data_IF_952816099148
#
_entry.id   IF_952816099148
#
_cell.length_a   1.000
_cell.length_b   1.000
_cell.length_c   1.000
_cell.angle_alpha   90.00
_cell.angle_beta   90.00
_cell.angle_gamma   90.00
#
_symmetry.space_group_name_H-M   'P 1'
#
loop_
_entity.id
_entity.type
_entity.pdbx_description
1 polymer ?
#
# COMPACT_ATOMS: atom_id res chain seq x y z
N UNK A 1 17.06 -10.97 -2.66
CA UNK A 1 16.64 -11.63 -1.76
C UNK A 1 16.44 -11.09 -0.53
N UNK A 2 15.43 -10.79 0.27
CA UNK A 2 15.71 -9.65 1.92
C UNK A 2 16.08 -10.84 2.77
N UNK A 3 17.41 -10.33 3.61
CA UNK A 3 17.65 -10.79 4.58
C UNK A 3 17.22 -10.03 5.82
N UNK A 4 16.16 -10.51 6.69
CA UNK A 4 14.71 -10.40 7.36
C UNK A 4 15.59 -10.20 8.45
N UNK A 5 16.95 -11.24 8.85
CA UNK A 5 17.19 -10.88 10.22
C UNK A 5 18.12 -9.49 10.21
N UNK A 6 19.04 -9.57 8.98
CA UNK A 6 19.70 -7.82 8.93
C UNK A 6 19.04 -6.82 9.05
N UNK A 7 18.00 -6.98 8.64
CA UNK A 7 16.43 -5.74 8.48
C UNK A 7 16.11 -5.60 10.11
N UNK A 8 16.49 -6.28 10.99
CA UNK A 8 15.36 -6.97 12.34
C UNK A 8 16.85 -6.14 13.20
N UNK A 9 18.01 -6.65 12.83
CA UNK A 9 19.34 -5.87 13.66
C UNK A 9 19.40 -3.90 13.12
N UNK A 10 19.27 -3.86 12.08
CA UNK A 10 19.30 -1.96 11.51
C UNK A 10 18.02 -1.30 11.83
N UNK A 11 17.10 -2.13 12.07
CA UNK A 11 15.53 -1.51 12.28
C UNK A 11 15.55 -0.63 13.99
N UNK A 12 16.19 -1.20 15.02
CA UNK A 12 16.98 -0.13 16.37
C UNK A 12 17.36 1.02 15.81
N UNK A 13 18.69 0.65 14.91
CA UNK A 13 19.55 2.25 14.83
C UNK A 13 18.54 3.20 13.95
N UNK A 14 18.06 2.34 12.95
CA UNK A 14 17.12 3.04 12.37
C UNK A 14 16.30 4.10 12.91
N UNK A 15 14.93 3.22 13.99
CA UNK A 15 13.98 4.14 14.53
C UNK A 15 15.01 5.11 15.71
N UNK A 16 15.88 4.62 16.26
CA UNK A 16 16.71 5.52 16.82
C UNK A 16 17.08 7.27 16.51
N UNK A 17 17.75 6.90 15.12
CA UNK A 17 17.77 7.81 14.16
C UNK A 17 16.80 8.90 13.56
N UNK A 18 16.15 8.60 13.62
CA UNK A 18 14.37 8.80 13.69
C UNK A 18 13.70 9.44 14.10
N UNK A 19 13.77 9.32 15.55
CA UNK A 19 13.27 9.37 16.56
C UNK A 19 14.08 11.24 16.61
N UNK A 20 15.46 11.10 16.51
CA UNK A 20 16.02 12.08 16.45
C UNK A 20 15.76 13.04 15.67
N UNK A 21 15.14 13.28 14.75
CA UNK A 21 14.94 13.70 13.39
C UNK A 21 15.60 13.88 12.09
N UNK A 22 16.73 13.19 11.91
CA UNK A 22 17.64 13.06 11.39
C UNK A 22 16.24 12.56 10.06
N UNK A 23 16.87 12.95 8.55
CA UNK A 23 16.58 12.69 7.38
C UNK A 23 16.54 11.27 6.74
N UNK A 24 15.20 10.90 6.71
CA UNK A 24 15.43 9.49 6.21
C UNK A 24 16.24 8.98 5.27
N UNK A 25 16.59 9.75 4.25
CA UNK A 25 17.83 9.25 3.27
C UNK A 25 19.40 9.31 4.10
N UNK A 26 19.35 10.31 4.88
CA UNK A 26 20.46 10.13 5.79
C UNK A 26 20.73 9.13 6.36
N UNK A 27 19.82 8.25 7.04
CA UNK A 27 19.61 7.48 8.32
C UNK A 27 19.33 6.04 7.27
N UNK A 28 18.87 6.04 6.22
CA UNK A 28 18.80 4.90 5.15
C UNK A 28 19.93 4.52 4.61
N UNK A 29 21.19 5.69 4.35
CA UNK A 29 22.81 5.81 3.55
C UNK A 29 23.50 5.18 5.10
N UNK A 30 23.22 5.59 6.76
CA UNK A 30 24.45 5.58 7.32
C UNK A 30 24.07 4.19 7.97
N UNK A 31 22.93 3.48 8.14
CA UNK A 31 22.55 2.57 9.11
C UNK A 31 22.33 0.91 7.59
N UNK A 32 22.23 1.64 6.15
CA UNK A 32 22.41 0.83 5.34
C UNK A 32 24.06 0.35 5.07
N UNK A 33 24.42 1.58 5.00
CA UNK A 33 26.19 1.07 5.06
C UNK A 33 26.54 0.22 6.18
N UNK A 34 26.09 0.58 7.32
CA UNK A 34 26.66 -0.34 8.42
C UNK A 34 26.13 -1.91 8.44
N UNK A 35 24.98 -1.73 8.07
CA UNK A 35 24.59 -3.42 7.95
C UNK A 35 24.64 -3.82 6.98
N UNK A 36 25.37 -3.52 5.85
CA UNK A 36 25.44 -3.77 4.44
C UNK A 36 24.19 -3.91 3.34
N UNK A 37 22.96 -3.15 3.60
CA UNK A 37 21.82 -3.38 3.53
C UNK A 37 21.68 -3.35 1.92
N UNK A 38 21.05 -4.28 1.01
CA UNK A 38 20.99 -3.98 -0.14
C UNK A 38 19.82 -2.89 -0.42
N UNK A 39 19.72 -2.61 -1.44
CA UNK A 39 18.03 -1.30 -2.01
C UNK A 39 16.55 -1.99 -1.63
N UNK A 40 16.74 -3.79 -1.73
CA UNK A 40 15.43 -3.97 -1.00
C UNK A 40 15.36 -3.84 0.37
N UNK A 41 16.20 -4.63 1.10
CA UNK A 41 16.37 -4.27 2.58
C UNK A 41 16.48 -2.67 2.72
N UNK A 42 16.64 -1.98 2.52
CA UNK A 42 16.54 -0.75 2.60
C UNK A 42 14.99 -0.11 2.25
N UNK A 43 14.54 -0.35 1.27
CA UNK A 43 12.97 -0.54 1.34
C UNK A 43 11.92 -1.05 2.33
N UNK A 44 12.74 -2.01 2.39
CA UNK A 44 11.94 -2.61 3.75
C UNK A 44 11.95 -1.83 4.91
N UNK A 45 13.41 -1.10 5.34
CA UNK A 45 13.43 -0.51 6.82
C UNK A 45 12.31 0.70 6.47
N UNK A 46 12.47 1.54 5.20
CA UNK A 46 11.98 2.87 5.15
C UNK A 46 10.25 2.53 5.07
N UNK A 47 9.63 1.48 4.67
CA UNK A 47 8.23 1.46 4.49
C UNK A 47 7.16 0.60 5.43
N UNK A 48 8.64 -0.50 6.55
CA UNK A 48 8.82 -1.27 7.35
C UNK A 48 8.46 -1.06 8.55
N UNK A 49 9.34 0.04 8.80
CA UNK A 49 9.53 0.15 10.73
C UNK A 49 9.08 2.24 10.67
N UNK A 50 8.45 1.93 11.73
CA UNK A 50 8.17 3.00 12.21
C UNK A 50 7.88 3.26 13.82
N UNK A 51 7.89 5.30 14.33
CA UNK A 51 8.22 4.98 15.98
C UNK A 51 6.97 4.38 16.14
N UNK A 52 6.90 4.49 17.66
CA UNK A 52 5.73 3.97 18.26
C UNK A 52 4.31 5.21 18.37
N UNK A 53 5.19 6.40 18.08
CA UNK A 53 3.86 7.60 18.12
C UNK A 53 3.63 7.59 16.58
N UNK A 54 3.94 6.98 15.73
CA UNK A 54 3.57 6.40 14.08
C UNK A 54 2.39 5.54 14.31
N UNK A 55 3.12 4.01 14.62
CA UNK A 55 2.13 3.29 15.16
C UNK A 55 0.57 3.75 15.62
N UNK A 56 0.93 4.01 16.85
CA UNK A 56 -0.47 4.64 17.64
C UNK A 56 -1.17 5.38 16.85
N UNK A 57 -0.79 6.61 15.94
CA UNK A 57 -1.90 7.33 15.37
C UNK A 57 -2.26 6.04 14.21
N UNK A 58 -1.31 5.10 13.34
CA UNK A 58 -1.77 4.76 12.52
C UNK A 58 -3.00 3.77 12.80
N UNK A 59 -2.55 2.94 13.47
CA UNK A 59 -3.29 1.68 14.01
C UNK A 59 -5.08 2.38 14.98
N UNK A 60 -5.10 3.82 15.10
CA UNK A 60 -6.62 4.47 15.74
C UNK A 60 -7.25 4.81 14.25
N UNK A 61 -6.41 4.85 12.94
CA UNK A 61 -6.91 5.09 11.91
C UNK A 61 -7.82 3.45 11.09
N UNK A 62 -7.16 2.45 11.52
CA UNK A 62 -7.28 1.52 10.39
C UNK A 62 -8.34 0.67 10.96
N UNK A 63 -9.47 0.47 9.97
CA UNK A 63 -10.77 0.25 9.60
C UNK A 63 -10.69 -0.98 9.49
N UNK A 64 -11.49 -1.70 10.13
CA UNK A 64 -11.74 -3.25 9.19
C UNK A 64 -12.73 -3.33 8.14
N UNK A 65 -13.19 -4.31 8.10
CA UNK A 65 -14.39 -4.71 6.59
C UNK A 65 -15.59 -4.18 7.34
N UNK A 66 -16.04 -4.55 8.51
CA UNK A 66 -16.94 -3.45 8.89
C UNK A 66 -17.50 -2.20 9.08
N UNK A 67 -16.18 -1.77 9.32
CA UNK A 67 -16.22 -0.34 9.41
C UNK A 67 -16.65 0.16 7.87
N UNK A 68 -16.05 -0.04 6.70
CA UNK A 68 -16.30 0.08 5.63
C UNK A 68 -17.34 -0.04 4.80
N UNK A 69 -18.25 -1.03 5.29
CA UNK A 69 -19.47 -1.26 4.62
C UNK A 69 -20.10 -0.08 4.55
N UNK A 70 -21.17 -0.23 3.03
CA UNK A 70 -22.06 1.22 3.51
C UNK A 70 -21.18 2.40 3.15
N UNK A 71 -20.01 2.64 3.11
CA UNK A 71 -18.92 3.52 3.26
C UNK A 71 -18.88 4.07 1.32
N UNK A 72 -18.36 5.16 1.33
CA UNK A 72 -17.07 6.04 -0.06
C UNK A 72 -15.78 5.05 0.72
N UNK A 73 -15.34 4.07 -0.19
CA UNK A 73 -13.67 4.31 -0.20
C UNK A 73 -13.03 4.70 -1.65
N UNK A 74 -12.20 5.49 -1.36
CA UNK A 74 -10.99 6.31 -2.10
C UNK A 74 -10.01 5.46 -2.22
N UNK A 75 -9.18 5.15 -3.24
CA UNK A 75 -8.38 4.40 -3.68
C UNK A 75 -7.11 4.64 -4.44
N UNK A 76 -6.24 4.87 -3.69
CA UNK A 76 -4.87 4.95 -4.57
C UNK A 76 -4.69 3.73 -5.16
N UNK A 77 -4.92 3.91 -6.53
CA UNK A 77 -4.95 3.05 -7.32
C UNK A 77 -3.45 2.07 -7.58
N UNK A 78 -2.33 3.02 -8.02
CA UNK A 78 -1.00 2.17 -8.44
C UNK A 78 -0.65 1.19 -6.75
N UNK A 79 -0.41 2.34 -5.43
CA UNK A 79 0.07 1.66 -4.50
C UNK A 79 -0.77 0.50 -4.56
N UNK A 80 -2.21 0.35 -4.42
CA UNK A 80 -2.57 -1.09 -4.04
C UNK A 80 -2.51 -2.05 -5.39
N UNK A 81 -2.68 -2.21 -6.15
CA UNK A 81 -2.51 -2.60 -7.46
C UNK A 81 -0.71 -3.23 -7.80
N UNK A 82 0.09 -2.28 -7.41
CA UNK A 82 1.41 -2.52 -7.40
C UNK A 82 1.78 -3.67 -6.46
N UNK A 83 1.37 -3.37 -5.48
CA UNK A 83 1.25 -4.44 -3.96
C UNK A 83 0.61 -5.47 -4.26
N UNK A 84 -0.52 -5.90 -4.61
CA UNK A 84 -0.95 -6.86 -5.03
C UNK A 84 -0.45 -7.85 -6.12
N UNK A 85 -0.11 -6.82 -6.99
CA UNK A 85 1.01 -7.28 -8.69
C UNK A 85 2.01 -7.98 -7.47
N UNK A 86 2.72 -7.09 -6.62
CA UNK A 86 4.20 -7.61 -5.96
C UNK A 86 4.29 -9.36 -5.65
N UNK A 87 2.68 -9.36 -5.01
CA UNK A 87 2.61 -10.78 -3.98
C UNK A 87 2.54 -11.84 -5.70
N UNK A 88 1.70 -10.98 -6.65
CA UNK A 88 1.43 -12.18 -7.43
C UNK A 88 2.63 -12.61 -7.86
N UNK A 89 3.90 -11.71 -8.33
CA UNK A 89 5.00 -11.87 -9.19
C UNK A 89 6.27 -12.91 -8.43
N UNK A 90 5.74 -13.22 -7.16
CA UNK A 90 6.38 -13.44 -6.31
C UNK A 90 7.85 -12.54 -5.24
N UNK A 91 7.56 -11.45 -5.34
CA UNK A 91 8.64 -10.34 -4.94
C UNK A 91 7.89 -10.20 -3.42
N UNK A 92 8.98 -9.79 -2.57
CA UNK A 92 8.67 -9.34 -1.32
C UNK A 92 7.53 -8.72 -0.60
N UNK A 93 6.77 -9.19 0.02
CA UNK A 93 5.61 -8.22 0.32
C UNK A 93 5.64 -8.91 1.91
N UNK A 94 5.03 -7.92 2.49
CA UNK A 94 5.26 -8.34 3.84
C UNK A 94 4.31 -7.20 5.19
N UNK A 95 4.36 -7.59 6.06
CA UNK A 95 3.34 -6.57 7.17
C UNK A 95 4.48 -5.53 7.96
N UNK A 96 4.28 -4.45 8.19
CA UNK A 96 4.99 -3.78 8.51
C UNK A 96 4.45 -3.42 9.95
N UNK A 97 5.18 -2.65 10.91
CA UNK A 97 4.67 -2.88 12.11
C UNK A 97 4.03 -1.89 12.57
N UNK A 98 3.19 -0.97 12.04
CA UNK A 98 1.61 -0.19 12.16
C UNK A 98 0.41 -1.36 11.20
N UNK A 99 0.80 -2.19 10.93
CA UNK A 99 0.20 -3.91 10.73
C UNK A 99 -0.32 -3.55 9.21
N UNK A 100 -0.04 -2.43 8.11
CA UNK A 100 -0.70 -2.45 6.87
C UNK A 100 0.53 -3.51 6.08
N UNK A 101 0.09 -3.84 5.17
CA UNK A 101 1.01 -4.72 4.32
C UNK A 101 1.06 -3.98 2.86
N UNK A 102 2.85 -3.90 2.82
CA UNK A 102 3.56 -3.60 1.63
C UNK A 102 4.54 -4.25 1.06
N UNK A 103 4.66 -3.75 -0.03
CA UNK A 103 5.88 -4.00 -1.13
C UNK A 103 6.90 -3.36 -1.15
N UNK A 104 8.35 -4.02 -1.63
CA UNK A 104 9.51 -3.61 -1.60
C UNK A 104 9.66 -2.32 -3.22
N UNK A 105 8.43 -2.86 -3.97
CA UNK A 105 8.69 -2.28 -5.37
C UNK A 105 9.10 -0.45 -5.28
N UNK A 106 10.20 -0.24 -6.15
CA UNK A 106 9.93 1.25 -6.46
C UNK A 106 9.58 1.77 -7.66
N UNK A 107 8.49 0.96 -8.14
CA UNK A 107 8.38 1.25 -9.78
C UNK A 107 6.86 1.81 -9.86
N UNK A 108 6.85 3.22 -10.05
CA UNK A 108 5.40 4.17 -10.30
C UNK A 108 6.04 4.52 -11.90
N UNK A 109 6.95 4.97 -12.11
CA UNK A 109 7.38 6.09 -13.78
C UNK A 109 6.94 5.24 -14.49
N UNK A 110 7.55 3.59 -14.49
CA UNK A 110 7.84 2.87 -15.52
C UNK A 110 6.53 1.88 -15.72
N UNK A 111 5.57 2.18 -15.19
CA UNK A 111 4.53 1.26 -14.84
C UNK A 111 3.97 0.23 -16.29
N UNK A 112 3.53 -0.89 -16.57
CA UNK A 112 3.36 -1.51 -17.75
C UNK A 112 1.98 -2.21 -17.30
N UNK A 113 0.74 -2.34 -18.04
CA UNK A 113 -0.29 -2.94 -18.01
C UNK A 113 0.55 -3.99 -18.28
N UNK A 114 0.20 -5.88 -17.47
CA UNK A 114 0.23 -7.00 -17.94
C UNK A 114 -1.08 -7.87 -17.92
N UNK A 115 -0.59 -8.86 -18.22
CA UNK A 115 -1.56 -9.87 -18.00
C UNK A 115 -1.82 -10.38 -16.68
N UNK A 116 -0.79 -10.27 -15.74
CA UNK A 116 -1.09 -10.06 -14.07
C UNK A 116 -1.68 -8.94 -13.84
N UNK A 117 -1.75 -7.95 -14.11
CA UNK A 117 -2.62 -6.78 -13.98
C UNK A 117 -3.62 -7.10 -14.18
N UNK A 118 -4.49 -7.42 -15.62
CA UNK A 118 -5.59 -7.73 -15.46
C UNK A 118 -6.25 -9.02 -15.02
N UNK A 119 -5.01 -10.38 -14.50
CA UNK A 119 -6.07 -10.84 -13.02
C UNK A 119 -6.13 -10.34 -12.34
N UNK A 120 -5.08 -9.31 -11.80
CA UNK A 120 -5.01 -8.55 -10.38
C UNK A 120 -6.63 -7.78 -10.18
N UNK A 121 -6.75 -7.45 -11.28
CA UNK A 121 -7.82 -6.26 -11.39
C UNK A 121 -8.89 -6.85 -11.28
N UNK A 122 -9.18 -8.59 -12.05
CA UNK A 122 -10.38 -8.68 -11.95
C UNK A 122 -11.21 -9.48 -11.10
N UNK A 123 -9.76 -10.22 -9.95
CA UNK A 123 -9.23 -10.82 -8.33
C UNK A 123 -10.11 -9.57 -7.62
N UNK A 124 -9.40 -8.37 -7.64
CA UNK A 124 -9.46 -6.64 -6.73
C UNK A 124 -10.98 -6.61 -6.38
N UNK A 125 -11.50 -6.45 -7.58
CA UNK A 125 -13.69 -6.11 -8.21
C UNK A 125 -13.82 -6.67 -7.47
N UNK A 126 -14.01 -7.96 -8.29
CA UNK A 126 -14.62 -9.45 -7.44
C UNK A 126 -14.71 -9.35 -6.31
N UNK A 127 -13.33 -9.42 -5.41
CA UNK A 127 -13.84 -9.56 -4.17
C UNK A 127 -14.14 -7.60 -2.81
N UNK A 128 -14.35 -6.70 -4.07
CA UNK A 128 -14.60 -5.29 -3.67
C UNK A 128 -16.07 -5.71 -3.34
N UNK A 129 -17.18 -6.49 -4.15
CA UNK A 129 -18.42 -7.05 -3.98
C UNK A 129 -18.60 -7.17 -2.06
N UNK A 130 -17.42 -7.98 -1.54
CA UNK A 130 -17.80 -8.44 -0.54
C UNK A 130 -17.49 -7.41 0.69
N UNK A 131 -16.90 -6.32 0.40
CA UNK A 131 -16.97 -5.23 1.27
C UNK A 131 -18.51 -4.58 1.61
N UNK A 132 -19.48 -4.74 0.85
CA UNK A 132 -20.77 -3.54 0.57
C UNK A 132 -20.70 -2.28 0.89
N UNK A 133 -19.49 -1.92 0.13
CA UNK A 133 -19.42 -0.20 -0.47
C UNK A 133 -21.03 0.20 -0.84
N UNK A 134 -20.71 0.82 -0.34
CA UNK A 134 -21.83 2.13 -0.96
C UNK A 134 -21.17 2.77 -2.01
N UNK A 135 -19.81 2.96 -2.57
CA UNK A 135 -19.12 3.74 -3.30
C UNK A 135 -17.44 2.99 -3.36
N UNK A 136 -16.62 2.56 -4.58
CA UNK A 136 -15.44 3.02 -4.32
C UNK A 136 -15.00 3.87 -5.71
N UNK A 137 -13.89 4.44 -5.12
CA UNK A 137 -13.32 5.56 -6.01
C UNK A 137 -12.00 5.29 -5.96
N UNK A 138 -11.69 4.73 -7.72
CA UNK A 138 -9.74 4.66 -7.82
C UNK A 138 -9.39 6.18 -8.65
N UNK A 139 -7.88 6.62 -7.87
CA UNK A 139 -7.30 7.93 -8.56
C UNK A 139 -6.34 7.11 -9.08
N UNK A 140 -5.78 7.86 -10.12
CA UNK A 140 -4.36 7.45 -10.85
C UNK A 140 -3.51 8.28 -10.88
N UNK A 141 -2.33 8.34 -10.87
CA UNK A 141 -1.48 9.27 -11.51
C UNK A 141 -1.65 9.44 -12.89
N UNK A 142 -2.13 10.83 -13.44
CA UNK A 142 -2.35 11.69 -15.09
C UNK A 142 -0.77 10.99 -15.52
N UNK A 143 0.22 11.38 -14.85
CA UNK A 143 1.25 11.42 -15.86
C UNK A 143 2.28 10.43 -16.18
N UNK A 144 1.50 9.37 -15.34
CA UNK A 144 1.95 8.08 -15.90
C UNK A 144 1.62 7.45 -16.93
N UNK A 145 2.57 6.75 -17.78
CA UNK A 145 1.80 5.97 -19.26
C UNK A 145 0.72 4.98 -18.49
N UNK A 146 -0.47 5.05 -19.86
CA UNK A 146 -1.62 3.81 -19.72
C UNK A 146 -2.14 3.90 -17.78
N UNK A 147 -2.31 5.29 -17.43
CA UNK A 147 -3.41 5.17 -16.29
C UNK A 147 -4.88 5.44 -16.96
N UNK A 148 -4.83 6.09 -18.03
CA UNK A 148 -6.17 6.13 -18.37
C UNK A 148 -6.77 4.90 -18.76
N UNK A 149 -6.28 3.88 -19.79
CA UNK A 149 -6.84 2.77 -20.07
C UNK A 149 -6.73 1.21 -18.86
N UNK A 150 -5.89 1.79 -17.65
CA UNK A 150 -6.23 1.28 -16.46
C UNK A 150 -7.65 1.34 -16.11
N UNK A 151 -7.91 3.17 -16.09
CA UNK A 151 -9.46 3.16 -15.27
C UNK A 151 -10.34 3.05 -16.36
N UNK A 152 -10.19 3.11 -17.69
CA UNK A 152 -10.97 2.20 -18.91
C UNK A 152 -11.60 0.99 -17.89
N UNK A 153 -10.59 0.08 -18.06
CA UNK A 153 -10.57 -1.95 -17.39
C UNK A 153 -10.89 -1.51 -16.23
N UNK A 154 -10.85 -0.81 -15.22
CA UNK A 154 -11.73 -0.57 -13.87
C UNK A 154 -13.25 -0.01 -14.23
N UNK A 155 -13.57 0.58 -14.85
CA UNK A 155 -14.97 0.76 -14.87
C UNK A 155 -15.58 -0.12 -15.32
N UNK A 156 -15.55 -0.47 -16.84
CA UNK A 156 -15.95 -1.75 -17.09
C UNK A 156 -16.25 -2.64 -16.21
N UNK A 157 -14.76 -3.60 -14.97
CA UNK A 157 -15.03 -4.60 -14.78
C UNK A 157 -15.83 -3.93 -13.41
N UNK A 158 -15.87 -2.89 -13.03
CA UNK A 158 -17.00 -2.58 -11.89
C UNK A 158 -18.79 -2.19 -12.52
N UNK A 159 -18.80 -2.07 -13.40
CA UNK A 159 -19.81 -1.96 -14.34
C UNK A 159 -20.46 -3.18 -14.35
N UNK A 160 -19.51 -4.09 -14.78
CA UNK A 160 -19.94 -5.78 -14.67
C UNK A 160 -20.23 -6.51 -13.53
N UNK A 161 -19.77 -6.02 -12.63
CA UNK A 161 -19.97 -6.61 -11.10
C UNK A 161 -20.83 -5.44 -10.22
N UNK A 162 -21.84 -4.50 -10.92
CA UNK A 162 -22.46 -3.56 -10.51
C UNK A 162 -21.90 -2.76 -8.86
N UNK A 163 -20.99 -2.59 -9.02
CA UNK A 163 -20.38 -1.87 -8.06
C UNK A 163 -20.40 -0.22 -8.12
N UNK A 164 -20.88 0.52 -7.65
CA UNK A 164 -21.02 2.12 -7.71
C UNK A 164 -19.32 2.84 -7.23
N UNK A 165 -19.55 4.04 -8.81
CA UNK A 165 -18.43 4.76 -8.60
C UNK A 165 -17.83 4.66 -9.78
N UNK A 166 -16.10 4.95 -9.62
CA UNK A 166 -15.12 5.35 -10.68
C UNK A 166 -13.93 5.17 -10.30
N UNK A 167 -13.15 5.00 -11.63
CA UNK A 167 -11.53 4.90 -11.63
C UNK A 167 -11.23 6.52 -12.66
N UNK A 168 -10.79 7.19 -12.51
CA UNK A 168 -9.94 8.38 -13.10
C UNK A 168 -8.50 8.82 -12.82
N UNK A 169 -8.37 9.57 -13.47
CA UNK A 169 -6.96 9.91 -13.96
C UNK A 169 -7.06 11.83 -12.82
N UNK A 170 -6.02 11.69 -11.93
CA UNK A 170 -5.92 13.15 -11.51
C UNK A 170 -4.37 13.43 -11.83
N UNK A 171 -4.09 14.87 -11.20
CA UNK A 171 -2.35 15.35 -11.25
C UNK A 171 -1.72 14.44 -10.14
N UNK A 172 -2.74 14.44 -9.07
CA UNK A 172 -1.74 14.17 -7.37
C UNK A 172 -2.96 13.51 -6.95
N UNK A 173 -2.99 12.23 -6.64
CA UNK A 173 -3.59 11.20 -6.12
C UNK A 173 -3.16 11.29 -4.26
N UNK A 174 -2.77 11.98 -4.08
CA UNK A 174 -2.25 12.11 -2.80
C UNK A 174 -2.32 13.51 -2.75
N UNK A 175 -2.63 14.67 -3.40
CA UNK A 175 -3.73 15.73 -3.15
C UNK A 175 -5.41 15.46 -3.27
N UNK A 176 -5.69 14.75 -3.57
CA UNK A 176 -7.37 13.93 -3.58
C UNK A 176 -7.38 13.36 -2.08
N UNK A 177 -6.59 12.66 -2.05
CA UNK A 177 -6.43 11.42 -0.94
C UNK A 177 -6.36 12.05 0.24
N UNK A 178 -5.42 13.09 0.81
CA UNK A 178 -5.42 13.34 2.20
C UNK A 178 -6.36 13.79 2.23
N UNK A 179 -7.32 14.35 2.39
CA UNK A 179 -8.45 15.06 2.40
C UNK A 179 -9.58 14.09 2.50
N UNK A 180 -9.63 12.64 2.10
CA UNK A 180 -10.40 11.95 1.67
C UNK A 180 -11.32 10.90 3.36
N UNK A 181 -12.24 10.64 2.65
CA UNK A 181 -12.37 10.11 4.67
C UNK A 181 -12.20 8.77 5.00
N UNK A 182 -12.62 7.52 3.96
CA UNK A 182 -12.16 6.58 3.96
C UNK A 182 -11.09 6.11 3.10
N UNK A 183 -9.51 5.72 3.10
CA UNK A 183 -8.54 5.80 2.09
C UNK A 183 -7.99 4.34 2.06
N UNK A 184 -7.97 3.52 0.71
CA UNK A 184 -7.02 2.78 0.85
C UNK A 184 -6.06 2.85 0.33
N UNK A 185 -4.69 3.02 1.01
CA UNK A 185 -3.15 3.28 0.69
C UNK A 185 -2.48 2.89 1.59
N UNK A 186 -1.17 2.75 1.22
CA UNK A 186 -0.19 2.03 2.18
C UNK A 186 0.96 3.42 2.36
N UNK A 187 0.77 4.61 1.79
CA UNK A 187 1.75 5.12 1.62
C UNK A 187 1.70 6.00 2.40
N UNK A 188 2.85 6.80 3.53
CA UNK A 188 2.47 7.06 4.86
C UNK A 188 2.32 8.58 5.13
N UNK A 189 2.27 9.54 3.75
CA UNK A 189 2.15 10.54 4.15
C UNK A 189 0.28 11.17 4.21
N UNK A 190 -0.23 9.78 3.20
CA UNK A 190 -1.74 9.68 2.98
C UNK A 190 -2.63 9.44 4.34
N UNK A 191 -1.29 8.36 4.50
CA UNK A 191 -2.43 7.90 6.12
C UNK A 191 -2.34 8.60 7.41
N UNK A 192 -1.16 9.78 7.20
CA UNK A 192 -1.04 10.69 8.46
C UNK A 192 -2.04 11.85 7.99
N UNK A 193 -2.53 11.86 7.18
CA UNK A 193 -3.69 12.70 7.18
C UNK A 193 -5.17 12.35 6.98
N UNK A 194 -5.51 11.28 6.09
CA UNK A 194 -6.68 10.78 6.21
C UNK A 194 -7.53 10.40 7.49
N UNK A 195 -8.66 10.22 7.26
CA UNK A 195 -9.34 10.08 8.45
C UNK A 195 -9.71 8.41 8.84
N UNK A 196 -9.77 8.21 8.13
CA UNK A 196 -9.54 6.04 8.16
C UNK A 196 -9.04 5.63 7.34
N UNK A 197 -8.18 4.03 7.39
CA UNK A 197 -7.52 3.49 6.80
C UNK A 197 -7.89 2.55 6.22
N UNK A 198 -8.16 1.74 5.28
CA UNK A 198 -8.16 0.49 4.77
C UNK A 198 -7.37 0.05 4.32
N UNK A 199 -6.47 -1.40 4.73
CA UNK A 199 -5.56 -2.36 4.15
C UNK A 199 -5.75 -3.09 3.05
N UNK A 200 -6.84 -2.92 1.96
CA UNK A 200 -6.95 -3.05 0.69
C UNK A 200 -6.24 -4.28 0.10
N UNK A 201 -4.93 -4.05 0.11
CA UNK A 201 -4.45 -4.64 -0.60
C UNK A 201 -3.44 -5.96 0.47
N UNK A 202 -3.33 -6.08 1.47
CA UNK A 202 -3.40 -6.70 2.83
C UNK A 202 -4.62 -7.65 2.96
N UNK A 203 -5.81 -6.96 3.22
CA UNK A 203 -7.24 -7.82 3.29
C UNK A 203 -7.48 -8.43 1.67
N UNK A 204 -6.67 -8.12 0.69
CA UNK A 204 -6.82 -9.34 -1.04
C UNK A 204 -6.25 -10.26 -0.70
N UNK A 205 -5.00 -9.59 -0.17
CA UNK A 205 -4.34 -10.85 -0.10
C UNK A 205 -4.27 -12.07 0.48
N UNK A 206 -4.46 -11.56 1.58
CA UNK A 206 -4.97 -12.52 2.59
C UNK A 206 -6.28 -13.28 2.38
N UNK A 207 -7.09 -12.88 2.00
CA UNK A 207 -8.47 -13.31 2.09
C UNK A 207 -8.15 -14.19 0.37
N UNK A 208 -7.34 -14.12 -0.20
CA UNK A 208 -7.79 -14.73 -1.44
C UNK A 208 -6.72 -15.77 -1.31
N UNK A 209 -5.58 -15.64 -0.90
CA UNK A 209 -4.54 -16.79 -0.86
C UNK A 209 -3.68 -17.02 0.19
N UNK A 210 -4.55 -16.13 1.65
CA UNK A 210 -4.13 -17.37 2.59
C UNK A 210 -2.66 -16.90 2.91
N UNK A 211 -1.42 -16.24 2.37
CA UNK A 211 -0.08 -16.69 2.62
C UNK A 211 0.26 -16.11 4.30
N UNK A 212 1.60 -16.98 4.27
CA UNK A 212 2.30 -17.09 5.25
C UNK A 212 3.24 -15.35 5.18
N UNK A 213 2.93 -14.44 5.32
CA UNK A 213 3.65 -13.26 4.92
C UNK A 213 4.64 -13.04 6.34
N UNK A 214 6.25 -12.18 6.15
CA UNK A 214 6.49 -11.60 7.38
C UNK A 214 5.70 -10.67 8.09
N UNK A 215 5.95 -11.14 9.47
CA UNK A 215 4.70 -9.82 10.00
C UNK A 215 6.29 -9.07 10.81
N UNK A 216 6.66 -7.80 10.88
CA UNK A 216 6.94 -7.03 11.24
C UNK A 216 6.18 -6.33 12.94
N UNK A 217 5.15 -6.27 13.03
CA UNK A 217 3.77 -5.89 13.55
C UNK A 217 4.20 -6.74 14.79
N UNK A 218 4.70 -7.80 14.46
CA UNK A 218 5.52 -8.68 16.51
C UNK A 218 6.41 -8.33 16.79
N UNK A 219 7.48 -7.65 16.25
CA UNK A 219 9.05 -7.02 16.56
C UNK A 219 9.05 -6.29 17.78
#
# INVERSE_FOLDING_TARGET
>A
MVNIDKVIAASSDYLYLKRRGYSIKSILEIIGNRFQLNTEERNVLYRGFFTKKEIGSRMNKLLSEKNVNGSLLEIDGYNQLITIESYRKGRFVFKATDGIVRDTASVYRSYKITDITVEVLRILIKNLCYLGLREAKFYFDKPISHSGELCVLINELMNKHRIAGNAETVMSPDHVLKDAGFVATSDSVIISEAKGIFDLAGWLITRVWRPKLVDFSVC
#
